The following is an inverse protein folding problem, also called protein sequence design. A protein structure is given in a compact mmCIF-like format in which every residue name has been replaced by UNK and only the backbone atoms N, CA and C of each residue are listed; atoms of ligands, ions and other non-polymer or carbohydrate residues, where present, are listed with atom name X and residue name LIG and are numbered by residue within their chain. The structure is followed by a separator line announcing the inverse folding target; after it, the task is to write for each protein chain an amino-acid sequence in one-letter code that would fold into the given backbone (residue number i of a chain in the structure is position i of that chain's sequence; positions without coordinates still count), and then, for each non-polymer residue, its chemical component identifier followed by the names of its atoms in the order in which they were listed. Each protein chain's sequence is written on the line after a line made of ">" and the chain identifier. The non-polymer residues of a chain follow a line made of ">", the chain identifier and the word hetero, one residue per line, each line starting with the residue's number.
data_IF_473906878533
#
_entry.id   IF_473906878533
#
_cell.length_a   1.000
_cell.length_b   1.000
_cell.length_c   1.000
_cell.angle_alpha   90.00
_cell.angle_beta   90.00
_cell.angle_gamma   90.00
#
_symmetry.space_group_name_H-M   'P 1'
#
loop_
_entity.id
_entity.type
_entity.pdbx_description
1 polymer ?
#
# COMPACT_ATOMS: atom_id res chain seq x y z
N UNK A 1 -3.48 12.87 25.26
CA UNK A 1 -3.90 11.42 25.50
C UNK A 1 -4.55 10.99 23.60
N UNK A 2 -4.94 11.52 22.59
CA UNK A 2 -5.41 10.74 21.52
C UNK A 2 -4.04 10.25 20.94
N UNK A 3 -3.08 11.37 21.11
CA UNK A 3 -1.37 11.48 19.98
C UNK A 3 -1.28 10.00 20.76
N UNK A 4 -1.03 9.61 21.57
CA UNK A 4 -0.63 8.73 22.04
C UNK A 4 -1.14 7.18 21.69
N UNK A 5 -2.90 7.44 21.91
CA UNK A 5 -3.41 5.98 21.88
C UNK A 5 -3.08 5.08 19.97
N UNK A 6 -3.17 6.62 18.95
CA UNK A 6 -2.61 6.32 18.11
C UNK A 6 -1.35 5.96 17.41
N UNK A 7 -0.63 6.22 17.99
CA UNK A 7 1.01 5.30 18.17
C UNK A 7 0.95 4.29 18.95
N UNK A 8 -0.05 4.04 19.78
CA UNK A 8 0.17 2.39 20.17
C UNK A 8 -0.25 1.41 19.34
N UNK A 9 -1.63 1.82 18.51
CA UNK A 9 -2.45 1.02 17.38
C UNK A 9 -1.22 0.53 16.66
N UNK A 10 -0.92 1.65 15.83
CA UNK A 10 0.65 1.24 15.05
C UNK A 10 1.82 0.28 15.54
N UNK A 11 2.04 0.95 17.04
CA UNK A 11 3.11 -0.32 17.44
C UNK A 11 2.72 -1.66 17.90
N UNK A 12 1.57 -1.90 18.36
CA UNK A 12 0.99 -3.19 18.32
C UNK A 12 0.80 -4.13 17.23
N UNK A 13 0.77 -2.85 16.40
CA UNK A 13 0.49 -4.00 15.03
C UNK A 13 1.97 -4.49 14.11
N UNK A 14 2.56 -3.55 14.49
CA UNK A 14 4.26 -3.49 13.80
C UNK A 14 4.67 -5.03 14.86
N UNK A 15 4.81 -4.70 16.24
CA UNK A 15 4.59 -6.09 16.99
C UNK A 15 4.43 -7.42 16.63
N UNK A 16 3.06 -7.39 16.48
CA UNK A 16 2.62 -8.84 15.53
C UNK A 16 3.19 -8.94 14.09
N UNK A 17 3.18 -8.05 13.24
CA UNK A 17 4.24 -8.29 12.29
C UNK A 17 5.66 -8.74 11.91
N UNK A 18 6.46 -7.62 13.21
CA UNK A 18 7.91 -8.57 13.38
C UNK A 18 8.13 -10.27 13.95
N UNK A 19 6.88 -10.39 14.50
CA UNK A 19 6.31 -11.78 15.34
C UNK A 19 6.40 -12.65 14.30
N UNK A 20 5.38 -12.46 13.48
CA UNK A 20 4.88 -13.06 12.14
C UNK A 20 6.39 -13.15 11.28
N UNK A 21 7.27 -11.97 10.95
CA UNK A 21 8.33 -12.10 9.91
C UNK A 21 9.78 -12.87 10.65
N UNK A 22 9.69 -13.15 12.01
CA UNK A 22 10.58 -13.38 12.91
C UNK A 22 10.79 -15.48 12.55
N UNK A 23 9.67 -15.82 12.25
CA UNK A 23 9.62 -16.82 11.77
C UNK A 23 9.36 -17.65 10.09
N UNK A 24 9.73 -16.50 9.25
CA UNK A 24 9.79 -16.44 7.54
C UNK A 24 10.73 -16.72 7.44
N UNK A 25 11.11 -17.51 6.09
CA UNK A 25 12.17 -17.37 5.61
C UNK A 25 12.62 -16.65 4.58
N UNK A 26 13.86 -15.76 5.02
CA UNK A 26 14.24 -14.72 4.13
C UNK A 26 14.79 -14.54 2.77
N UNK A 27 14.90 -15.60 2.33
CA UNK A 27 15.07 -16.71 0.80
C UNK A 27 14.23 -16.98 -0.17
N UNK A 28 13.09 -17.81 0.87
CA UNK A 28 11.92 -17.96 0.31
C UNK A 28 10.53 -17.25 0.27
N UNK A 29 9.77 -17.66 -0.49
CA UNK A 29 7.82 -16.80 -0.36
C UNK A 29 7.97 -15.34 -0.56
N UNK A 30 6.76 -14.87 -0.32
CA UNK A 30 6.65 -13.45 -0.50
C UNK A 30 7.81 -12.72 0.57
N UNK A 31 7.99 -12.93 1.52
CA UNK A 31 8.67 -12.21 2.12
C UNK A 31 10.34 -12.19 1.77
N UNK A 32 10.61 -12.90 1.51
CA UNK A 32 12.03 -12.57 0.56
C UNK A 32 12.19 -12.07 -0.78
N UNK A 33 10.49 -12.07 -1.59
CA UNK A 33 10.20 -10.96 -2.41
C UNK A 33 10.40 -9.96 -2.01
N UNK A 34 9.83 -9.20 -1.15
CA UNK A 34 9.54 -8.14 -1.00
C UNK A 34 10.80 -7.45 -0.25
N UNK A 35 11.63 -8.34 0.90
CA UNK A 35 12.99 -8.26 1.46
C UNK A 35 13.71 -7.56 -0.04
N UNK A 36 14.14 -8.36 -1.06
CA UNK A 36 14.61 -8.04 -2.21
C UNK A 36 14.58 -7.32 -2.72
N UNK A 37 12.84 -6.91 -2.93
CA UNK A 37 12.74 -5.56 -4.05
C UNK A 37 12.19 -4.25 -3.42
N UNK A 38 12.72 -4.28 -2.15
CA UNK A 38 12.03 -3.00 -1.01
C UNK A 38 12.56 -3.32 -0.12
N UNK A 39 13.71 -3.60 0.40
CA UNK A 39 13.91 -3.97 1.94
C UNK A 39 13.71 -2.79 3.07
N UNK A 40 13.75 -1.35 2.90
CA UNK A 40 14.03 -0.69 3.19
C UNK A 40 12.35 0.12 3.39
N UNK A 41 11.65 -0.32 2.59
CA UNK A 41 10.18 -0.24 3.01
C UNK A 41 9.48 -1.46 4.10
N UNK A 42 10.43 -2.65 3.55
CA UNK A 42 9.69 -3.79 4.48
C UNK A 42 10.10 -3.18 5.85
N UNK A 43 11.81 -2.69 5.96
CA UNK A 43 11.75 -2.66 7.63
C UNK A 43 10.92 -1.32 7.97
N UNK A 44 10.88 -0.42 7.27
CA UNK A 44 10.03 0.57 7.73
C UNK A 44 8.74 0.17 8.28
N UNK A 45 7.85 -0.88 7.77
CA UNK A 45 6.80 -1.33 7.95
C UNK A 45 6.73 -2.00 9.16
N UNK A 46 7.85 -3.23 9.52
CA UNK A 46 8.27 -4.16 10.50
C UNK A 46 8.41 -3.05 11.95
N UNK A 47 8.65 -1.73 11.64
CA UNK A 47 9.40 -0.91 12.75
C UNK A 47 8.25 0.24 12.89
N UNK A 48 7.37 -0.24 12.49
CA UNK A 48 6.13 0.64 12.68
C UNK A 48 6.11 2.38 12.20
N UNK A 49 7.14 2.43 11.39
CA UNK A 49 6.68 3.66 10.84
C UNK A 49 6.39 4.04 9.44
N UNK A 50 6.13 3.05 9.02
CA UNK A 50 5.15 2.57 7.90
C UNK A 50 4.15 1.96 8.01
N UNK A 51 2.74 1.82 7.52
CA UNK A 51 1.87 0.90 7.48
C UNK A 51 2.09 -0.16 6.02
N UNK A 52 2.50 -1.49 5.94
CA UNK A 52 1.89 -2.30 4.73
C UNK A 52 0.69 -1.98 4.41
N UNK A 53 0.10 -2.11 3.07
CA UNK A 53 -0.84 -2.43 2.29
C UNK A 53 -1.48 -4.04 3.11
N UNK A 54 -2.61 -3.85 3.13
CA UNK A 54 -3.24 -5.17 3.21
C UNK A 54 -3.11 -6.35 2.07
N UNK A 55 -2.85 -6.38 1.29
CA UNK A 55 -2.16 -7.49 0.41
C UNK A 55 -0.85 -8.33 0.78
N UNK A 56 0.35 -7.35 1.19
CA UNK A 56 1.63 -7.19 1.98
C UNK A 56 1.33 -8.60 3.03
N UNK A 57 0.08 -8.03 4.02
CA UNK A 57 0.34 -8.66 5.43
C UNK A 57 -0.40 -10.23 5.13
N UNK A 58 -1.25 -10.34 3.87
CA UNK A 58 -1.50 -11.54 3.23
C UNK A 58 -0.87 -12.36 3.10
N UNK A 59 0.23 -11.67 1.85
CA UNK A 59 1.30 -12.97 1.21
C UNK A 59 2.14 -13.18 2.63
N UNK A 60 2.23 -12.42 3.51
CA UNK A 60 2.96 -12.59 4.59
C UNK A 60 2.50 -13.89 5.64
N UNK A 61 1.36 -13.78 5.79
CA UNK A 61 0.34 -14.87 6.47
C UNK A 61 0.04 -15.99 5.25
N UNK A 62 0.23 -16.20 4.20
CA UNK A 62 0.23 -17.48 3.41
C UNK A 62 1.96 -17.97 3.88
N UNK A 63 3.27 -17.06 3.67
CA UNK A 63 4.15 -17.76 4.03
C UNK A 63 3.67 -18.54 4.95
N UNK A 64 3.63 -18.00 6.19
CA UNK A 64 3.63 -18.59 7.91
C UNK A 64 2.67 -19.66 7.24
N UNK A 65 2.03 -20.22 6.60
CA UNK A 65 1.33 -21.01 6.69
C UNK A 65 -0.21 -20.73 7.16
N UNK A 66 -0.58 -19.08 7.43
CA UNK A 66 -1.65 -18.63 8.64
C UNK A 66 -2.80 -17.30 7.62
N UNK A 67 -2.85 -17.79 6.33
CA UNK A 67 -3.49 -17.32 5.53
C UNK A 67 -5.25 -17.21 5.92
N UNK A 68 -5.43 -18.17 6.58
CA UNK A 68 -6.68 -18.68 7.25
C UNK A 68 -6.96 -18.62 8.82
N UNK A 69 -7.78 -18.20 9.32
CA UNK A 69 -8.21 -18.93 10.74
C UNK A 69 -7.95 -17.48 11.87
N UNK A 70 -7.51 -18.07 13.25
CA UNK A 70 -7.82 -16.84 13.96
C UNK A 70 -6.49 -15.81 14.14
N UNK A 71 -5.57 -16.57 13.68
CA UNK A 71 -4.05 -15.37 13.25
C UNK A 71 -4.57 -14.28 12.20
N UNK A 72 -5.11 -14.90 10.82
CA UNK A 72 -5.38 -13.61 9.66
C UNK A 72 -6.51 -12.89 9.92
N UNK A 73 -8.01 -13.93 11.19
CA UNK A 73 -8.91 -11.93 11.91
C UNK A 73 -8.19 -11.16 12.66
N UNK A 74 -7.11 -12.20 13.58
CA UNK A 74 -6.45 -11.11 14.18
C UNK A 74 -5.73 -10.24 13.67
N UNK A 75 -4.71 -10.07 12.15
CA UNK A 75 -3.74 -9.51 11.82
C UNK A 75 -4.58 -8.19 11.19
N UNK A 76 -6.30 -8.40 10.70
CA UNK A 76 -7.12 -8.06 9.73
C UNK A 76 -7.68 -7.08 11.07
N UNK A 77 -7.83 -7.31 12.32
CA UNK A 77 -8.44 -6.27 13.04
C UNK A 77 -7.22 -5.83 13.71
N UNK A 78 -6.04 -5.20 13.74
CA UNK A 78 -4.79 -5.00 14.14
C UNK A 78 -4.82 -3.90 13.01
N UNK A 79 -4.28 -4.22 11.59
CA UNK A 79 -3.83 -3.64 10.84
C UNK A 79 -5.34 -2.46 10.11
N UNK A 80 -6.45 -3.01 10.50
CA UNK A 80 -7.96 -1.93 10.32
C UNK A 80 -7.66 -0.76 11.68
N UNK A 81 -7.55 -1.21 13.28
CA UNK A 81 -6.92 0.06 13.93
C UNK A 81 -6.02 0.61 13.86
N UNK A 82 -4.94 -0.46 13.23
CA UNK A 82 -3.52 0.65 12.92
C UNK A 82 -4.01 1.63 11.59
N UNK A 83 -4.61 1.40 11.03
CA UNK A 83 -4.59 2.28 9.37
C UNK A 83 -5.99 3.46 10.00
N UNK A 84 -6.40 3.19 10.79
CA UNK A 84 -7.63 4.10 10.93
C UNK A 84 -6.65 5.42 12.24
N UNK A 85 -6.17 4.84 13.01
CA UNK A 85 -5.36 5.88 14.18
C UNK A 85 -4.25 6.24 13.48
N UNK A 86 -3.30 5.43 12.11
CA UNK A 86 -2.78 6.52 11.28
C UNK A 86 -3.40 7.83 10.19
N UNK A 87 -4.59 7.11 9.81
CA UNK A 87 -5.54 8.31 8.96
C UNK A 87 -6.26 9.40 9.47
N UNK A 88 -6.09 9.23 10.87
CA UNK A 88 -6.88 9.81 11.69
C UNK A 88 -5.64 11.07 12.41
N UNK A 89 -4.41 10.84 12.75
CA UNK A 89 -3.38 11.42 12.53
C UNK A 89 -2.73 12.15 11.32
N UNK A 90 -2.43 11.53 10.20
CA UNK A 90 -1.64 12.14 9.43
C UNK A 90 -2.38 12.11 7.76
N UNK A 91 -3.92 11.32 7.94
CA UNK A 91 -4.12 11.00 6.45
C UNK A 91 -5.15 12.23 6.43
N UNK A 92 -5.17 12.68 5.44
CA UNK A 92 -6.02 13.77 4.37
C UNK A 92 -6.39 12.97 3.13
N UNK A 93 -8.20 13.82 3.09
CA UNK A 93 -8.85 13.09 1.84
C UNK A 93 -8.52 13.76 0.86
N UNK A 94 -7.44 14.21 0.69
CA UNK A 94 -6.56 15.16 -0.31
C UNK A 94 -5.37 14.51 -0.53
N UNK A 95 -4.53 14.18 0.40
CA UNK A 95 -3.25 13.41 -0.04
C UNK A 95 -4.11 11.69 -0.79
N UNK A 96 -4.69 10.91 0.21
CA UNK A 96 -5.46 9.98 -0.34
C UNK A 96 -6.19 9.73 -1.55
N UNK A 97 -6.71 10.81 -1.85
CA UNK A 97 -7.14 11.33 -3.46
C UNK A 97 -5.91 11.23 -4.27
N UNK A 98 -4.62 11.66 -4.15
CA UNK A 98 -3.88 12.03 -4.76
C UNK A 98 -3.26 10.43 -4.59
N UNK A 99 -3.01 9.98 -4.03
CA UNK A 99 -2.35 8.49 -3.77
C UNK A 99 -2.82 7.27 -5.03
N UNK A 100 -4.40 7.52 -4.76
CA UNK A 100 -5.64 7.02 -5.81
C UNK A 100 -5.26 6.93 -7.01
N UNK A 101 -5.61 8.48 -7.38
CA UNK A 101 -4.60 8.80 -8.68
C UNK A 101 -3.64 8.48 -9.60
N UNK A 102 -2.53 8.20 -8.55
CA UNK A 102 -1.40 7.65 -8.71
C UNK A 102 -1.70 6.28 -9.41
N UNK A 103 -2.45 5.33 -8.66
CA UNK A 103 -2.25 4.07 -8.32
C UNK A 103 -3.07 3.75 -9.56
N UNK A 104 -3.83 4.79 -10.16
CA UNK A 104 -4.98 4.39 -11.73
C UNK A 104 -3.96 4.52 -12.40
N UNK A 105 -3.42 5.79 -12.65
CA UNK A 105 -2.16 5.94 -13.28
C UNK A 105 -1.44 4.48 -13.73
N UNK A 106 -0.53 3.99 -12.58
CA UNK A 106 0.08 3.01 -12.75
C UNK A 106 -0.56 1.62 -13.41
N UNK A 107 -1.83 1.71 -12.74
CA UNK A 107 -2.61 0.28 -13.25
C UNK A 107 -2.57 0.68 -14.84
N UNK A 108 -3.10 1.41 -15.49
CA UNK A 108 -3.35 1.98 -16.87
C UNK A 108 -1.83 1.80 -17.79
N UNK A 109 -0.52 1.68 -16.40
CA UNK A 109 0.44 1.59 -17.61
C UNK A 109 0.53 0.39 -17.47
N UNK A 110 0.67 -0.60 -16.87
CA UNK A 110 0.74 -1.74 -16.31
C UNK A 110 -0.55 -2.59 -17.45
N UNK A 111 -1.69 -2.04 -17.88
CA UNK A 111 -2.23 -2.38 -18.81
C UNK A 111 -1.80 -2.29 -19.81
N UNK A 112 -1.17 -1.22 -20.36
CA UNK A 112 -0.34 -1.29 -21.87
C UNK A 112 0.61 -2.39 -21.89
N UNK A 113 1.49 -2.13 -20.84
CA UNK A 113 2.85 -3.33 -20.44
C UNK A 113 2.56 -4.91 -20.69
N UNK A 114 1.25 -5.20 -20.42
CA UNK A 114 0.81 -6.61 -20.57
C UNK A 114 -0.06 -6.68 -21.86
N UNK A 115 -0.12 -5.70 -22.65
CA UNK A 115 -0.76 -5.75 -23.59
C UNK A 115 0.43 -5.61 -24.83
N UNK A 116 2.02 -4.82 -24.51
CA UNK A 116 3.29 -4.92 -25.20
C UNK A 116 3.95 -6.27 -25.08
N UNK A 117 3.99 -7.04 -23.62
CA UNK A 117 4.22 -8.28 -23.58
C UNK A 117 3.09 -9.65 -24.83
N UNK A 118 2.15 -9.27 -24.68
CA UNK A 118 1.35 -10.15 -25.24
C UNK A 118 1.98 -9.55 -26.43
N UNK A 119 2.15 -8.82 -27.41
CA UNK A 119 2.22 -8.89 -28.87
C UNK A 119 3.45 -9.49 -28.80
N UNK A 120 4.93 -9.45 -28.35
CA UNK A 120 6.30 -9.70 -28.42
C UNK A 120 5.79 -11.12 -27.85
N UNK A 121 5.33 -12.02 -27.43
CA UNK A 121 4.64 -13.58 -27.18
C UNK A 121 4.64 -13.99 -28.21
N UNK A 122 3.86 -12.91 -29.36
CA UNK A 122 3.20 -13.38 -30.74
C UNK A 122 4.54 -13.77 -31.83
N UNK A 123 6.18 -13.11 -31.56
CA UNK A 123 6.76 -12.82 -31.91
C UNK A 123 8.19 -13.19 -31.46
N UNK A 124 7.93 -14.07 -30.25
CA UNK A 124 9.20 -14.66 -29.76
C UNK A 124 9.47 -16.24 -30.70
N UNK A 125 10.78 -15.70 -31.61
CA UNK A 125 11.83 -16.15 -32.33
C UNK A 125 12.33 -17.80 -31.36
N UNK A 126 12.62 -17.42 -30.32
CA UNK A 126 13.34 -18.65 -29.79
C UNK A 126 12.51 -18.87 -28.38
N UNK A 127 12.89 -20.62 -28.09
CA UNK A 127 12.32 -21.06 -26.33
C UNK A 127 12.74 -20.16 -25.23
N UNK A 128 13.55 -19.57 -24.95
CA UNK A 128 14.46 -18.78 -24.54
C UNK A 128 13.53 -17.36 -24.14
N UNK A 129 13.73 -16.66 -25.30
CA UNK A 129 12.97 -15.41 -25.41
C UNK A 129 11.33 -15.55 -25.21
N UNK A 130 10.44 -16.76 -25.49
CA UNK A 130 9.34 -17.35 -24.86
C UNK A 130 9.03 -17.69 -23.42
N UNK A 131 10.32 -18.33 -23.38
CA UNK A 131 10.01 -18.48 -21.18
C UNK A 131 10.21 -17.32 -20.69
N UNK A 132 11.28 -16.27 -21.04
CA UNK A 132 11.68 -14.69 -20.34
C UNK A 132 10.15 -14.30 -20.34
N UNK A 133 9.51 -13.98 -21.74
CA UNK A 133 8.45 -12.93 -21.75
C UNK A 133 6.84 -13.31 -20.76
N UNK A 134 7.00 -15.27 -20.89
CA UNK A 134 6.21 -15.79 -20.18
C UNK A 134 6.06 -15.34 -18.69
N UNK A 135 7.35 -15.35 -18.20
CA UNK A 135 8.15 -15.43 -16.66
C UNK A 135 7.44 -13.37 -16.39
N UNK A 136 8.03 -12.78 -17.27
CA UNK A 136 7.27 -11.19 -17.47
C UNK A 136 5.55 -11.03 -17.39
N UNK A 137 5.30 -11.84 -17.98
CA UNK A 137 3.82 -11.82 -18.07
C UNK A 137 2.81 -12.08 -16.37
N UNK A 138 3.89 -13.16 -16.20
CA UNK A 138 3.18 -13.11 -14.82
C UNK A 138 3.42 -12.61 -13.80
N UNK A 139 5.09 -11.71 -13.72
CA UNK A 139 5.41 -11.00 -12.77
C UNK A 139 4.15 -9.62 -13.38
N UNK A 140 3.82 -9.01 -14.10
CA UNK A 140 2.78 -7.88 -14.29
C UNK A 140 1.49 -8.32 -14.01
N UNK A 141 0.92 -9.51 -14.23
CA UNK A 141 -0.28 -9.73 -13.59
C UNK A 141 -0.14 -9.74 -12.33
N UNK A 142 0.58 -10.24 -11.06
CA UNK A 142 0.78 -9.98 -10.53
C UNK A 142 0.82 -8.68 -9.57
N UNK A 143 1.77 -7.98 -10.16
CA UNK A 143 1.70 -6.22 -9.63
C UNK A 143 0.58 -5.82 -10.29
N UNK A 144 -0.06 -6.44 -11.01
CA UNK A 144 -1.69 -5.81 -11.65
C UNK A 144 -2.76 -5.80 -10.60
N UNK A 145 -2.96 -7.26 -9.87
CA UNK A 145 -3.55 -7.63 -9.03
C UNK A 145 -3.03 -7.22 -7.25
N UNK A 146 -2.11 -6.82 -6.86
CA UNK A 146 -1.54 -5.92 -6.04
C UNK A 146 -2.08 -4.72 -6.07
N UNK A 147 -1.84 -3.79 -7.04
CA UNK A 147 -2.38 -2.32 -7.66
C UNK A 147 -3.59 -2.56 -7.52
N UNK A 148 -4.78 -3.13 -8.05
CA UNK A 148 -5.77 -3.30 -7.40
C UNK A 148 -6.27 -3.34 -6.51
N UNK A 149 -6.03 -4.32 -5.74
CA UNK A 149 -6.31 -4.57 -4.24
C UNK A 149 -5.65 -3.06 -3.52
N UNK A 150 -4.27 -2.85 -3.89
CA UNK A 150 -4.37 -0.96 -2.97
C UNK A 150 -5.24 -0.55 -3.15
N UNK A 151 -5.46 0.00 -4.70
CA UNK A 151 -6.30 0.94 -4.44
C UNK A 151 -7.72 0.57 -4.58
N UNK A 152 -8.18 -0.24 -4.08
CA UNK A 152 -9.45 -0.89 -3.16
C UNK A 152 -9.06 -0.31 -1.73
N UNK A 153 -8.22 -0.73 -1.04
CA UNK A 153 -8.08 -0.11 0.32
C UNK A 153 -8.31 0.81 0.26
N UNK A 154 -7.70 2.13 -0.30
CA UNK A 154 -7.20 3.46 -0.21
C UNK A 154 -9.12 3.92 -0.78
N UNK A 155 -9.54 3.41 -1.46
CA UNK A 155 -10.81 3.50 -1.74
C UNK A 155 -11.90 3.54 -0.38
N UNK A 156 -11.61 2.76 0.51
CA UNK A 156 -12.60 2.34 1.31
C UNK A 156 -11.66 3.09 2.58
N UNK A 157 -10.36 3.57 2.59
CA UNK A 157 -10.38 4.95 3.28
C UNK A 157 -10.58 5.92 3.27
N UNK A 158 -10.65 6.71 2.15
CA UNK A 158 -11.20 7.80 2.22
C UNK A 158 -12.68 7.77 2.31
N UNK A 159 -13.39 6.75 1.83
CA UNK A 159 -14.76 6.89 2.29
C UNK A 159 -14.98 6.62 3.62
N UNK A 160 -14.33 6.22 4.60
CA UNK A 160 -14.31 5.93 6.34
C UNK A 160 -14.17 7.59 6.66
N UNK A 161 -13.12 8.41 5.91
CA UNK A 161 -12.68 9.58 6.36
C UNK A 161 -13.75 10.64 5.84
N UNK A 162 -14.26 10.39 5.03
CA UNK A 162 -15.60 11.38 4.52
C UNK A 162 -16.75 11.05 5.73
N UNK A 163 -16.83 9.43 6.22
CA UNK A 163 -18.18 9.31 6.86
C UNK A 163 -17.59 10.24 8.51
N UNK A 164 -16.53 9.77 8.99
CA UNK A 164 -15.79 10.46 10.14
C UNK A 164 -16.46 11.90 9.89
N UNK A 165 -15.87 12.32 8.98
CA UNK A 165 -16.16 13.86 8.79
C UNK A 165 -17.13 14.56 9.05
N UNK A 166 -18.49 13.69 7.98
CA UNK A 166 -19.88 13.86 8.30
C UNK A 166 -20.70 13.72 9.86
N UNK A 167 -20.02 13.06 10.70
CA UNK A 167 -20.48 12.27 12.02
C UNK A 167 -19.93 13.71 12.79
N UNK A 168 -19.05 13.89 13.03
CA UNK A 168 -17.76 15.49 13.39
C UNK A 168 -18.76 16.76 13.61
N UNK A 169 -19.54 16.54 12.62
CA UNK A 169 -20.52 18.08 12.11
C UNK A 169 -21.67 18.10 13.18
N UNK A 170 -22.05 19.25 13.90
CA UNK A 170 -22.99 19.16 14.91
C UNK A 170 -24.03 19.13 14.10
N UNK A 171 -24.84 18.64 14.05
CA UNK A 171 -26.23 18.56 13.47
C UNK A 171 -27.16 20.25 14.50
N UNK A 172 -26.64 21.15 13.23
CA UNK A 172 -27.51 22.73 13.66
C UNK A 172 -28.58 22.13 13.64
N UNK A 173 -29.68 21.63 14.99
CA UNK A 173 -30.71 21.76 15.08
C UNK A 173 -31.03 23.23 14.84
N UNK A 174 -32.13 23.26 13.64
CA UNK A 174 -32.74 25.00 13.46
C UNK A 174 -34.00 25.12 14.68
N UNK A 175 -33.19 25.62 15.94
CA UNK A 175 -33.75 26.07 16.77
C UNK A 175 -35.17 26.85 16.40
N UNK A 176 -36.34 26.44 16.95
CA UNK A 176 -37.75 27.31 16.79
C UNK A 176 -37.17 28.50 16.50
N UNK A 177 -37.83 28.96 14.96
CA UNK A 177 -38.15 30.36 14.49
C UNK A 177 -39.15 31.44 15.53
N UNK A 178 -38.11 32.42 16.34
CA UNK A 178 -38.91 33.20 17.02
C UNK A 178 -38.92 34.36 15.61
N UNK A 179 -39.84 34.74 15.25
CA UNK A 179 -40.24 35.79 14.42
C UNK A 179 -39.75 37.17 14.83
N UNK A 180 -39.21 38.37 14.80
CA UNK A 180 -39.40 39.21 14.48
C UNK A 180 -37.95 40.30 14.66
N UNK A 181 -37.87 40.90 13.71
CA UNK A 181 -37.49 42.26 13.52
C UNK A 181 -36.13 42.88 13.38
N UNK A 182 -35.44 43.67 12.41
CA UNK A 182 -34.60 44.68 12.14
C UNK A 182 -33.62 44.58 11.16
N UNK A 183 -33.55 45.35 10.24
CA UNK A 183 -32.51 46.03 9.43
C UNK A 183 -31.12 45.94 9.52
N UNK A 184 -30.39 45.92 9.23
CA UNK A 184 -29.34 46.06 9.03
C UNK A 184 -27.98 45.55 8.00
N UNK A 185 -28.12 46.40 6.74
CA UNK A 185 -26.98 47.41 5.76
C UNK A 185 -25.77 45.94 5.39
N UNK A 186 -25.41 45.91 4.34
CA UNK A 186 -24.29 45.42 3.70
C UNK A 186 -22.99 45.78 3.94
N UNK A 187 -21.87 44.63 4.43
CA UNK A 187 -20.58 45.10 3.98
C UNK A 187 -19.77 44.50 3.46
N UNK A 188 -19.38 44.25 1.99
CA UNK A 188 -18.63 43.51 1.28
C UNK A 188 -17.52 43.52 1.91
N UNK A 189 -16.51 42.94 2.53
CA UNK A 189 -14.88 42.69 2.55
C UNK A 189 -14.15 41.45 1.61
N UNK A 190 -13.26 42.01 0.52
CA UNK A 190 -12.34 41.45 0.35
C UNK A 190 -11.00 41.33 0.60
N UNK A 191 -10.36 40.28 1.02
CA UNK A 191 -9.22 40.41 0.64
C UNK A 191 -7.70 40.40 2.25
N UNK A 192 -7.24 39.35 2.19
CA UNK A 192 -6.19 39.01 3.11
C UNK A 192 -5.70 37.66 2.41
N UNK A 193 -4.48 37.11 1.59
CA UNK A 193 -2.83 37.46 1.37
C UNK A 193 -2.36 37.00 2.82
N UNK A 194 -1.71 35.78 2.69
CA UNK A 194 -0.61 34.94 3.36
C UNK A 194 0.23 35.71 4.56
N UNK A 195 0.00 34.32 5.49
CA UNK A 195 1.25 34.57 6.55
C UNK A 195 0.83 32.44 6.89
N UNK A 196 1.46 32.00 6.27
CA UNK A 196 3.03 31.42 6.85
C UNK A 196 3.13 30.41 8.14
N UNK A 197 2.67 29.32 7.36
CA UNK A 197 3.26 27.97 8.13
C UNK A 197 3.97 27.01 7.24
N UNK A 198 5.24 26.93 7.56
CA UNK A 198 6.38 26.03 7.38
C UNK A 198 5.76 24.65 7.09
N UNK A 199 6.11 24.36 5.53
CA UNK A 199 5.96 23.11 5.32
C UNK A 199 6.61 21.76 6.12
N UNK A 200 6.70 21.77 6.74
CA UNK A 200 7.50 20.05 7.25
C UNK A 200 6.39 19.45 6.51
N UNK A 201 7.26 19.27 5.45
CA UNK A 201 6.51 17.71 4.01
C UNK A 201 6.63 16.83 5.32
N UNK A 202 6.52 16.30 5.73
CA UNK A 202 6.80 14.62 6.63
C UNK A 202 5.70 13.87 5.39
N UNK A 203 6.83 12.96 4.71
CA UNK A 203 5.97 12.70 3.54
C UNK A 203 4.83 11.47 3.85
N UNK A 204 4.33 11.72 2.65
CA UNK A 204 2.97 11.40 2.10
C UNK A 204 3.61 9.69 2.49
N UNK A 205 2.48 8.60 2.73
CA UNK A 205 3.02 7.24 3.00
C UNK A 205 3.79 6.82 1.46
N UNK A 206 5.00 6.99 1.34
CA UNK A 206 5.71 5.97 0.17
C UNK A 206 5.15 5.01 0.11
N UNK A 207 4.14 4.20 -0.50
CA UNK A 207 4.19 3.16 -0.91
C UNK A 207 5.19 2.53 -1.47
N UNK A 208 5.95 1.06 -1.79
CA UNK A 208 6.66 0.62 -2.19
C UNK A 208 5.91 0.69 -3.65
N UNK A 209 6.17 1.79 -4.61
CA UNK A 209 6.40 1.75 -5.97
C UNK A 209 7.11 0.31 -6.21
N UNK A 210 6.75 -0.41 -6.53
CA UNK A 210 6.51 -2.08 -7.42
C UNK A 210 7.02 -1.23 -8.79
N UNK A 211 8.30 -0.31 -8.89
CA UNK A 211 9.03 -0.25 -10.37
C UNK A 211 9.91 -1.23 -10.42
N UNK A 212 9.39 -1.14 -12.15
CA UNK A 212 10.35 -2.48 -12.60
C UNK A 212 11.71 -3.08 -12.81
N UNK A 213 11.55 -3.66 -11.70
CA UNK A 213 13.19 -4.32 -12.05
C UNK A 213 13.69 -5.09 -13.03
N UNK A 214 14.77 -4.65 -14.13
CA UNK A 214 14.82 -5.57 -15.12
C UNK A 214 15.72 -7.04 -14.51
N UNK A 215 15.57 -7.96 -15.23
CA UNK A 215 15.83 -9.46 -15.57
C UNK A 215 17.43 -9.95 -14.35
N UNK A 216 16.76 -10.56 -12.92
CA UNK A 216 16.78 -11.57 -12.39
C UNK A 216 17.32 -13.09 -12.74
N UNK A 217 18.54 -13.58 -13.39
CA UNK A 217 18.25 -14.86 -13.62
C UNK A 217 18.63 -15.92 -12.34
N UNK A 218 17.88 -17.12 -12.48
CA UNK A 218 18.02 -17.92 -11.29
C UNK A 218 19.91 -18.84 -11.64
N UNK A 219 20.42 -18.44 -11.09
CA UNK A 219 21.88 -19.06 -10.87
C UNK A 219 21.41 -20.73 -10.67
N UNK A 220 21.39 -21.40 -12.23
CA UNK A 220 21.66 -22.91 -12.25
C UNK A 220 22.81 -23.24 -12.10
N UNK A 221 23.49 -23.63 -10.87
CA UNK A 221 24.61 -24.55 -10.62
C UNK A 221 24.06 -25.77 -11.29
N UNK A 222 24.77 -26.04 -11.98
CA UNK A 222 25.21 -27.38 -13.04
C UNK A 222 26.77 -27.94 -12.22
N UNK A 223 26.68 -28.84 -11.18
CA UNK A 223 27.94 -28.99 -10.84
C UNK A 223 28.71 -29.92 -12.01
N UNK A 224 29.83 -29.64 -12.39
CA UNK A 224 30.80 -30.42 -13.13
C UNK A 224 30.62 -31.92 -12.71
N UNK A 225 30.43 -32.83 -13.29
CA UNK A 225 30.99 -34.22 -13.01
C UNK A 225 32.15 -34.75 -13.82
N UNK A 226 33.16 -34.65 -13.03
CA UNK A 226 34.71 -34.76 -13.07
C UNK A 226 34.79 -36.29 -12.99
N UNK A 227 35.21 -37.16 -13.96
CA UNK A 227 35.72 -38.14 -14.07
C UNK A 227 35.37 -39.40 -13.61
N UNK A 228 35.72 -40.17 -15.20
CA UNK A 228 36.28 -41.44 -14.79
C UNK A 228 36.79 -41.94 -16.19
N UNK A 229 38.29 -41.40 -16.70
CA UNK A 229 38.51 -42.91 -17.88
C UNK A 229 39.24 -44.01 -16.72
N UNK A 230 38.92 -44.80 -17.69
CA UNK A 230 40.19 -45.74 -17.66
C UNK A 230 40.09 -47.47 -18.53
N UNK A 231 41.16 -47.45 -19.84
CA UNK A 231 41.32 -48.69 -20.15
C UNK A 231 40.15 -48.80 -21.63
#
# INVERSE_FOLDING_TARGET
>A
MAEHVAMVEVARFAEFLQSLAAGLDPDAGWYGVFSRHDPDGLRACLQGRQLPPWDVVESLLADAGAAAGPAATRARSLHGAAVAAWDAQFGSEPELSAALAAMERDLHRTDQDLREVHIALSHADTPHDHARLTQDRAWLHDDRTRLMARAGEVRERIAALRQASATASPSTDPGPQARRGGGGKTARLRGARFAGVEETAMQAPVLPTLETAPGSEPAGGAAEARGTGRA
#
